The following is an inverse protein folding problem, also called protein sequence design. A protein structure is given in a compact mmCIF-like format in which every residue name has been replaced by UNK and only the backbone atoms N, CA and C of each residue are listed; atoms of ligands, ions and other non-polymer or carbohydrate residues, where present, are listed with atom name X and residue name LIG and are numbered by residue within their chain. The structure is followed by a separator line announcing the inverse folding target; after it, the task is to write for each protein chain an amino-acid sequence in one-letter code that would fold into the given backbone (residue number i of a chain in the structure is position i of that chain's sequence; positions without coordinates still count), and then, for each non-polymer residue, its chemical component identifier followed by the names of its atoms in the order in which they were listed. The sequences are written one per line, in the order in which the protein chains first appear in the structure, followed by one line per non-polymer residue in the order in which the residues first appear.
data_IF_741163929268
#
_entry.id   IF_741163929268
#
_cell.length_a   1.000
_cell.length_b   1.000
_cell.length_c   1.000
_cell.angle_alpha   90.00
_cell.angle_beta   90.00
_cell.angle_gamma   90.00
#
_symmetry.space_group_name_H-M   'P 1'
#
loop_
_entity.id
_entity.type
_entity.pdbx_description
1 polymer ?
#
# COMPACT_ATOMS: atom_id res chain seq x y z
N UNK A 1 -53.71 -34.14 -38.35
CA UNK A 1 -53.20 -33.40 -36.32
C UNK A 1 -52.45 -34.35 -36.11
N UNK A 2 -51.11 -33.70 -36.50
CA UNK A 2 -49.90 -34.32 -35.78
C UNK A 2 -48.57 -32.76 -35.93
N UNK A 3 -49.24 -31.88 -35.36
CA UNK A 3 -47.70 -31.03 -35.04
C UNK A 3 -47.82 -30.63 -33.70
N UNK A 4 -46.79 -30.20 -32.47
CA UNK A 4 -46.72 -29.43 -31.85
C UNK A 4 -46.05 -29.50 -30.00
N UNK A 5 -45.29 -30.90 -30.82
CA UNK A 5 -44.19 -31.29 -29.28
C UNK A 5 -42.84 -31.87 -29.12
N UNK A 6 -42.20 -31.61 -30.42
CA UNK A 6 -40.62 -31.60 -30.32
C UNK A 6 -39.94 -30.30 -30.84
N UNK A 7 -40.65 -29.25 -30.60
CA UNK A 7 -40.04 -27.95 -30.80
C UNK A 7 -39.82 -27.17 -29.40
N UNK A 8 -40.82 -27.84 -28.47
CA UNK A 8 -40.36 -27.07 -27.48
C UNK A 8 -39.41 -27.59 -26.22
N UNK A 9 -38.65 -28.47 -26.25
CA UNK A 9 -38.30 -29.81 -25.58
C UNK A 9 -36.54 -29.03 -26.09
N UNK A 10 -36.59 -28.76 -27.39
CA UNK A 10 -34.93 -28.07 -27.55
C UNK A 10 -34.49 -26.90 -26.79
N UNK A 11 -35.62 -25.46 -26.99
CA UNK A 11 -35.60 -24.70 -26.45
C UNK A 11 -35.40 -24.42 -25.00
N UNK A 12 -36.05 -25.29 -24.30
CA UNK A 12 -35.67 -25.62 -22.35
C UNK A 12 -34.05 -25.82 -22.33
N UNK A 13 -33.82 -26.73 -22.93
CA UNK A 13 -32.56 -27.23 -22.90
C UNK A 13 -31.34 -26.50 -23.10
N UNK A 14 -31.41 -25.55 -24.32
CA UNK A 14 -30.29 -24.26 -24.81
C UNK A 14 -30.21 -22.99 -23.65
N UNK A 15 -31.78 -22.79 -22.97
CA UNK A 15 -31.57 -21.70 -22.32
C UNK A 15 -31.19 -22.04 -21.07
N UNK A 16 -31.57 -23.23 -20.14
CA UNK A 16 -30.97 -24.21 -18.92
C UNK A 16 -29.50 -24.22 -18.87
N UNK A 17 -28.85 -24.27 -20.18
CA UNK A 17 -27.54 -24.57 -20.20
C UNK A 17 -26.76 -23.37 -20.18
N UNK A 18 -27.54 -22.04 -20.75
CA UNK A 18 -27.02 -21.00 -20.72
C UNK A 18 -27.08 -19.97 -18.97
N UNK A 19 -28.12 -20.94 -18.36
CA UNK A 19 -28.11 -20.06 -17.20
C UNK A 19 -27.58 -20.37 -15.80
N UNK A 20 -27.02 -21.63 -16.59
CA UNK A 20 -25.91 -22.46 -15.75
C UNK A 20 -24.55 -21.76 -15.88
N UNK A 21 -23.84 -21.28 -16.89
CA UNK A 21 -22.97 -20.86 -17.55
C UNK A 21 -22.48 -19.23 -17.18
N UNK A 22 -23.20 -18.66 -16.72
CA UNK A 22 -23.38 -16.90 -16.29
C UNK A 22 -22.02 -17.38 -14.94
N UNK A 23 -21.07 -16.55 -15.20
CA UNK A 23 -20.16 -16.17 -13.61
C UNK A 23 -21.08 -15.84 -13.12
N UNK A 24 -21.55 -16.32 -11.78
CA UNK A 24 -21.98 -15.81 -10.77
C UNK A 24 -21.13 -14.63 -10.34
N UNK A 25 -22.22 -13.58 -9.80
CA UNK A 25 -21.47 -12.61 -9.71
C UNK A 25 -20.57 -12.46 -8.81
N UNK A 26 -19.38 -12.41 -9.09
CA UNK A 26 -17.98 -12.70 -8.55
C UNK A 26 -17.96 -11.98 -7.41
N UNK A 27 -18.54 -11.82 -5.76
CA UNK A 27 -18.26 -11.25 -5.15
C UNK A 27 -17.31 -10.53 -4.80
N UNK A 28 -17.25 -9.51 -5.01
CA UNK A 28 -16.21 -9.04 -4.99
C UNK A 28 -15.93 -8.84 -3.30
N UNK A 29 -14.45 -9.11 -2.57
CA UNK A 29 -14.22 -10.13 -1.11
C UNK A 29 -13.42 -8.82 -0.68
N UNK A 30 -14.15 -8.65 0.57
CA UNK A 30 -13.69 -7.29 1.02
C UNK A 30 -13.72 -8.10 2.77
N UNK A 31 -12.15 -8.99 3.30
CA UNK A 31 -12.06 -9.23 4.70
C UNK A 31 -10.69 -8.22 4.48
N UNK A 32 -11.39 -7.51 5.13
CA UNK A 32 -10.28 -6.67 6.74
C UNK A 32 -9.81 -7.72 7.78
N UNK A 33 -9.88 -9.16 7.73
CA UNK A 33 -9.13 -9.99 8.49
C UNK A 33 -7.35 -9.88 8.42
N UNK A 34 -6.77 -10.71 9.41
CA UNK A 34 -5.32 -10.13 9.43
C UNK A 34 -4.61 -11.39 8.54
N UNK A 35 -5.26 -11.81 7.20
CA UNK A 35 -4.64 -12.24 6.30
C UNK A 35 -4.38 -11.17 5.08
N UNK A 36 -4.90 -10.42 4.80
CA UNK A 36 -5.61 -9.97 3.14
C UNK A 36 -5.64 -8.54 2.94
N UNK A 37 -5.00 -7.90 2.52
CA UNK A 37 -5.31 -6.29 2.09
C UNK A 37 -6.37 -5.74 0.56
N UNK A 38 -6.81 -4.87 0.81
CA UNK A 38 -8.01 -4.20 -0.15
C UNK A 38 -8.48 -4.14 -1.35
N UNK A 39 -9.44 -4.44 -1.76
CA UNK A 39 -10.57 -4.77 -3.17
C UNK A 39 -11.59 -3.99 -3.62
N UNK A 40 -11.80 -2.86 -4.26
CA UNK A 40 -12.78 -2.05 -4.29
C UNK A 40 -14.53 -2.83 -4.25
N UNK A 41 -15.25 -1.97 -3.79
CA UNK A 41 -16.71 -2.19 -3.91
C UNK A 41 -17.53 -1.68 -5.09
N UNK A 42 -18.21 -2.53 -6.15
CA UNK A 42 -18.90 -1.83 -7.15
C UNK A 42 -20.06 -0.61 -6.28
N UNK A 43 -19.66 0.31 -6.92
CA UNK A 43 -20.94 1.65 -6.96
C UNK A 43 -21.95 1.50 -7.08
N UNK A 44 -23.12 0.59 -6.49
CA UNK A 44 -24.25 1.34 -6.96
C UNK A 44 -24.55 1.86 -5.67
N UNK A 45 -25.76 3.31 -6.00
CA UNK A 45 -26.40 4.30 -5.49
C UNK A 45 -27.59 3.71 -4.70
N UNK A 46 -27.69 4.34 -3.73
CA UNK A 46 -28.92 3.63 -2.86
C UNK A 46 -29.91 5.16 -2.86
N UNK A 47 -31.23 4.95 -2.42
CA UNK A 47 -32.14 6.07 -2.11
C UNK A 47 -32.20 6.32 -0.70
N UNK A 48 -32.54 7.65 0.04
CA UNK A 48 -32.43 7.73 1.29
C UNK A 48 -33.63 6.90 1.55
N UNK A 49 -33.20 6.13 2.39
CA UNK A 49 -34.56 5.50 3.54
C UNK A 49 -33.94 5.40 5.19
N UNK A 50 -34.60 5.48 5.87
CA UNK A 50 -34.60 5.70 7.16
C UNK A 50 -32.98 4.97 8.15
N UNK A 51 -32.19 6.65 8.32
CA UNK A 51 -31.03 6.72 8.78
C UNK A 51 -30.78 5.44 9.72
N UNK A 52 -31.32 5.07 10.88
CA UNK A 52 -30.83 4.23 12.17
C UNK A 52 -30.92 2.77 11.34
N UNK A 53 -31.43 2.37 10.64
CA UNK A 53 -30.86 0.82 10.39
C UNK A 53 -30.29 0.57 8.83
N UNK A 54 -29.74 1.63 8.18
CA UNK A 54 -29.40 2.29 6.93
C UNK A 54 -27.69 1.55 7.30
N UNK A 55 -26.97 2.07 8.50
CA UNK A 55 -25.48 1.65 8.33
C UNK A 55 -25.16 0.07 8.79
N UNK A 56 -26.28 -0.15 9.31
CA UNK A 56 -25.79 -1.76 9.82
C UNK A 56 -25.85 -2.70 8.50
N UNK A 57 -26.69 -2.07 7.69
CA UNK A 57 -26.85 -2.88 6.17
C UNK A 57 -25.47 -2.85 5.77
N UNK A 58 -24.40 -1.77 5.47
CA UNK A 58 -23.76 -1.13 5.02
C UNK A 58 -22.81 -2.24 5.67
N UNK A 59 -22.63 -2.33 7.21
CA UNK A 59 -21.39 -3.23 7.64
C UNK A 59 -22.19 -4.61 7.41
N UNK A 60 -23.11 -5.01 6.82
CA UNK A 60 -23.44 -6.71 6.60
C UNK A 60 -23.08 -6.43 5.32
N UNK A 61 -22.82 -5.54 4.02
CA UNK A 61 -22.59 -6.30 2.99
C UNK A 61 -21.03 -6.03 3.05
N UNK A 62 -20.22 -5.80 3.70
CA UNK A 62 -19.21 -5.90 4.02
C UNK A 62 -18.74 -7.19 4.98
N UNK A 63 -17.22 -7.74 4.08
CA UNK A 63 -16.90 -9.32 4.43
C UNK A 63 -16.18 -9.08 5.73
N UNK A 64 -16.57 -8.85 7.09
CA UNK A 64 -16.15 -8.40 8.32
C UNK A 64 -15.88 -9.48 9.30
N UNK A 65 -15.02 -10.09 10.27
CA UNK A 65 -14.60 -10.98 11.00
C UNK A 65 -16.23 -10.53 12.33
N UNK A 66 -16.43 -11.54 13.28
CA UNK A 66 -17.76 -11.63 13.92
C UNK A 66 -17.21 -10.24 14.99
N UNK A 67 -16.11 -10.10 15.35
CA UNK A 67 -15.92 -9.24 16.47
C UNK A 67 -15.85 -7.65 15.19
N UNK A 68 -15.08 -7.39 13.92
CA UNK A 68 -15.27 -6.41 13.21
C UNK A 68 -16.65 -5.87 12.92
N UNK A 69 -17.18 -6.77 12.92
CA UNK A 69 -18.54 -6.67 12.30
C UNK A 69 -19.31 -6.07 13.64
N UNK A 70 -19.10 -6.36 14.65
CA UNK A 70 -19.51 -5.87 15.87
C UNK A 70 -19.11 -4.33 16.34
N UNK A 71 -17.58 -3.83 15.66
CA UNK A 71 -17.43 -2.60 15.64
C UNK A 71 -17.79 -1.46 14.98
N UNK A 72 -17.71 -2.48 13.76
CA UNK A 72 -18.47 -1.15 12.15
C UNK A 72 -19.76 -1.03 12.79
N UNK A 73 -21.12 -1.72 13.23
CA UNK A 73 -22.21 -1.55 14.02
C UNK A 73 -22.38 -0.67 15.34
N UNK A 74 -21.04 -0.53 16.07
CA UNK A 74 -21.31 0.34 17.18
C UNK A 74 -21.27 1.81 16.57
N UNK A 75 -20.96 2.40 15.91
CA UNK A 75 -21.19 4.15 15.69
C UNK A 75 -21.02 4.31 14.29
N UNK A 76 -22.31 5.13 14.18
CA UNK A 76 -22.72 5.49 12.59
C UNK A 76 -21.60 5.96 11.79
N UNK A 77 -21.24 6.12 10.64
CA UNK A 77 -20.15 6.44 9.78
C UNK A 77 -19.26 5.86 9.84
N UNK A 78 -18.60 4.20 10.67
CA UNK A 78 -17.67 3.90 10.16
C UNK A 78 -18.55 2.62 8.97
N UNK A 79 -19.09 2.42 8.75
CA UNK A 79 -18.94 1.56 7.51
C UNK A 79 -18.47 2.42 6.20
N UNK A 80 -19.38 3.57 6.07
CA UNK A 80 -18.74 4.60 5.01
C UNK A 80 -17.70 5.02 5.01
N UNK A 81 -16.68 5.07 6.42
CA UNK A 81 -15.25 5.18 6.20
C UNK A 81 -14.50 4.19 5.99
N UNK A 82 -15.07 3.38 6.11
CA UNK A 82 -14.17 1.84 5.94
C UNK A 82 -14.57 2.00 4.15
N UNK A 83 -15.58 1.95 3.70
CA UNK A 83 -15.30 2.18 2.23
C UNK A 83 -14.10 3.16 1.30
N UNK A 84 -14.21 3.87 2.11
CA UNK A 84 -13.56 4.99 1.92
C UNK A 84 -12.42 5.13 2.02
N UNK A 85 -11.57 4.38 3.29
CA UNK A 85 -10.44 3.92 3.51
C UNK A 85 -9.55 2.67 2.28
N UNK A 86 -10.81 1.76 2.21
CA UNK A 86 -10.83 0.54 1.18
C UNK A 86 -10.01 1.54 -0.64
N UNK A 87 -10.95 2.33 -1.02
CA UNK A 87 -11.06 2.59 -2.00
C UNK A 87 -9.81 3.73 -2.18
N UNK A 88 -9.32 4.47 -1.53
CA UNK A 88 -8.40 5.06 -1.21
C UNK A 88 -6.96 4.81 -1.12
N UNK A 89 -7.05 3.45 -0.36
CA UNK A 89 -5.96 2.48 -0.28
C UNK A 89 -5.62 1.65 -1.68
N UNK A 90 -6.53 1.31 -2.17
CA UNK A 90 -6.57 0.59 -3.66
C UNK A 90 -6.11 1.18 -4.83
N UNK A 91 -6.26 2.89 -4.66
CA UNK A 91 -6.18 3.37 -5.82
C UNK A 91 -4.74 4.14 -6.12
N UNK A 92 -4.52 4.14 -4.57
CA UNK A 92 -2.84 4.91 -4.31
C UNK A 92 -2.21 3.45 -4.49
N UNK A 93 -2.48 2.27 -4.28
CA UNK A 93 -1.60 0.74 -5.02
C UNK A 93 -1.05 1.11 -6.08
N UNK A 94 -2.34 1.03 -6.68
CA UNK A 94 -2.61 0.83 -8.14
C UNK A 94 -1.38 2.18 -9.21
N UNK A 95 -1.52 3.29 -8.31
CA UNK A 95 -0.81 4.67 -8.37
C UNK A 95 0.69 4.47 -8.45
N UNK A 96 1.22 3.77 -7.25
CA UNK A 96 2.16 3.38 -7.01
C UNK A 96 3.28 2.25 -7.54
N UNK A 97 2.44 1.91 -8.16
CA UNK A 97 2.77 0.79 -8.99
C UNK A 97 2.53 0.32 -10.32
N UNK A 98 1.71 1.45 -11.07
CA UNK A 98 1.28 1.46 -12.50
C UNK A 98 2.46 1.50 -13.46
N UNK A 99 3.52 1.70 -13.25
CA UNK A 99 4.89 1.50 -13.88
C UNK A 99 5.44 0.34 -14.04
N UNK A 100 5.67 -0.49 -12.79
CA UNK A 100 6.20 -1.57 -12.79
C UNK A 100 5.49 -2.80 -13.08
N UNK A 101 6.13 -3.64 -13.00
CA UNK A 101 5.75 -5.32 -13.51
C UNK A 101 4.39 -5.88 -12.98
N UNK A 102 4.38 -5.76 -11.60
CA UNK A 102 3.28 -6.46 -10.88
C UNK A 102 2.54 -4.72 -10.56
N UNK A 103 1.25 -4.37 -10.92
CA UNK A 103 0.72 -2.87 -11.42
C UNK A 103 -0.85 -3.11 -10.25
N UNK A 104 -0.24 -3.77 -8.79
CA UNK A 104 -1.28 -4.05 -7.85
C UNK A 104 -2.61 -4.29 -8.48
N UNK A 105 -2.79 -5.52 -8.89
CA UNK A 105 -4.32 -6.29 -8.60
C UNK A 105 -5.23 -5.64 -7.81
N UNK A 106 -6.43 -5.04 -7.91
CA UNK A 106 -7.79 -4.63 -7.17
C UNK A 106 -8.24 -5.70 -6.69
N UNK A 107 -8.66 -6.76 -7.27
CA UNK A 107 -9.55 -7.93 -7.41
C UNK A 107 -8.99 -9.34 -7.85
N UNK A 108 -9.77 -10.26 -7.43
CA UNK A 108 -9.86 -11.18 -8.51
C UNK A 108 -8.49 -12.54 -7.76
N UNK A 109 -8.56 -13.19 -8.68
CA UNK A 109 -7.28 -14.98 -7.96
C UNK A 109 -5.60 -14.09 -7.86
N UNK A 110 -5.53 -13.73 -8.87
CA UNK A 110 -4.15 -12.75 -8.61
C UNK A 110 -3.79 -12.37 -7.21
N UNK A 111 -4.43 -12.01 -6.74
CA UNK A 111 -4.37 -10.65 -5.74
C UNK A 111 -4.29 -12.13 -4.44
N UNK A 112 -5.47 -12.91 -4.28
CA UNK A 112 -5.70 -13.39 -3.37
C UNK A 112 -4.16 -14.68 -3.28
N UNK A 113 -4.23 -15.06 -4.24
CA UNK A 113 -2.58 -15.65 -4.40
C UNK A 113 -1.57 -15.20 -3.96
N UNK A 114 -1.11 -13.76 -3.84
CA UNK A 114 -0.14 -12.83 -3.74
C UNK A 114 -0.29 -12.86 -2.20
N UNK A 115 -1.41 -12.42 -1.49
CA UNK A 115 -1.73 -12.18 0.25
C UNK A 115 -1.22 -13.72 0.78
N UNK A 116 -1.78 -14.85 0.26
CA UNK A 116 -1.56 -16.05 1.26
C UNK A 116 0.36 -16.44 1.05
N UNK A 117 1.15 -15.70 0.68
CA UNK A 117 2.50 -15.51 0.61
C UNK A 117 2.92 -14.30 1.20
N UNK A 118 4.20 -14.30 1.93
CA UNK A 118 5.29 -13.49 2.46
C UNK A 118 5.84 -12.17 1.53
N UNK A 119 5.43 -12.39 0.36
CA UNK A 119 6.41 -11.38 -0.67
C UNK A 119 6.79 -9.80 -0.14
N UNK A 120 7.39 -9.57 -0.73
CA UNK A 120 7.10 -7.53 -0.85
C UNK A 120 6.46 -7.22 -0.95
N UNK A 121 5.45 -7.29 -1.94
CA UNK A 121 4.13 -7.26 -2.56
C UNK A 121 3.19 -7.01 -1.67
N UNK A 122 3.09 -8.07 -0.75
CA UNK A 122 2.17 -8.31 0.38
C UNK A 122 2.23 -7.68 1.70
N UNK A 123 3.77 -7.62 1.76
CA UNK A 123 4.39 -6.49 2.91
C UNK A 123 4.04 -4.62 2.63
N UNK A 124 3.87 -4.11 1.13
CA UNK A 124 3.12 -3.17 1.06
C UNK A 124 1.50 -3.33 1.14
N UNK A 125 0.96 -4.03 0.48
CA UNK A 125 -0.37 -4.18 0.87
C UNK A 125 -1.08 -4.12 2.27
N UNK A 126 -0.49 -4.73 3.04
CA UNK A 126 -0.76 -4.52 4.45
C UNK A 126 -0.61 -3.36 4.78
N UNK A 127 0.54 -2.60 4.79
CA UNK A 127 0.93 -0.93 5.31
C UNK A 127 0.47 -0.47 4.51
N UNK A 128 -0.35 -0.37 3.19
CA UNK A 128 -0.93 0.70 2.35
C UNK A 128 -2.56 0.67 3.27
N UNK A 129 -3.21 -0.43 3.11
CA UNK A 129 -3.76 -0.71 3.94
C UNK A 129 -4.31 -0.32 5.16
N UNK A 130 -3.36 -0.35 6.15
CA UNK A 130 -3.58 0.16 7.58
C UNK A 130 -3.54 1.94 7.41
N UNK A 131 -2.58 2.32 6.74
CA UNK A 131 -2.34 3.70 6.85
C UNK A 131 -3.67 4.01 6.35
N UNK A 132 -4.35 3.94 4.96
CA UNK A 132 -5.54 4.15 4.47
C UNK A 132 -6.69 4.02 5.59
N UNK A 133 -6.65 3.24 6.45
CA UNK A 133 -7.66 3.48 7.15
C UNK A 133 -7.48 4.25 8.52
N UNK A 134 -6.36 4.16 9.14
CA UNK A 134 -5.97 5.14 10.02
C UNK A 134 -5.91 6.78 9.45
N UNK A 135 -5.64 6.70 8.28
CA UNK A 135 -5.88 8.34 7.30
C UNK A 135 -7.64 8.52 7.58
N UNK A 136 -8.45 7.68 6.68
CA UNK A 136 -9.77 8.08 6.84
C UNK A 136 -10.53 8.01 8.03
N UNK A 137 -10.21 6.89 9.09
CA UNK A 137 -10.72 7.38 10.10
C UNK A 137 -10.55 8.59 11.28
N UNK A 138 -9.23 9.04 11.13
CA UNK A 138 -8.24 10.18 11.89
C UNK A 138 -9.71 11.71 11.26
N UNK A 139 -9.78 11.82 10.12
CA UNK A 139 -10.10 12.18 8.77
C UNK A 139 -12.00 12.57 9.11
N UNK A 140 -12.31 11.32 9.58
CA UNK A 140 -13.95 11.23 9.77
C UNK A 140 -14.30 12.20 10.61
N UNK A 141 -13.37 12.06 11.53
CA UNK A 141 -13.62 12.19 13.43
C UNK A 141 -13.51 13.93 13.17
N UNK A 142 -12.46 14.24 12.38
CA UNK A 142 -12.16 15.84 12.28
C UNK A 142 -13.33 16.56 11.31
N UNK A 143 -14.28 15.55 10.53
CA UNK A 143 -15.20 16.11 10.05
C UNK A 143 -16.74 16.17 10.70
N UNK A 144 -16.57 15.22 11.68
CA UNK A 144 -17.74 15.00 12.79
C UNK A 144 -17.99 13.80 11.99
N UNK A 145 -18.18 13.41 11.13
CA UNK A 145 -18.98 11.84 10.59
C UNK A 145 -19.48 10.78 10.89
N UNK A 146 -18.19 10.90 12.33
CA UNK A 146 -18.69 9.83 13.29
C UNK A 146 -19.15 10.06 15.21
N UNK A 147 -19.90 9.72 15.21
CA UNK A 147 -20.33 10.52 16.61
C UNK A 147 -19.46 9.52 18.11
N UNK A 148 -18.90 8.85 18.05
CA UNK A 148 -18.03 8.70 19.19
C UNK A 148 -16.68 8.98 18.74
N UNK A 149 -15.99 10.16 17.82
CA UNK A 149 -15.18 10.46 18.43
C UNK A 149 -14.99 12.12 17.66
N UNK A 150 -13.98 13.06 18.61
CA UNK A 150 -14.25 14.37 17.78
C UNK A 150 -12.76 14.80 17.11
N UNK A 151 -12.25 15.73 16.72
CA UNK A 151 -11.43 16.47 16.33
C UNK A 151 -10.28 16.17 17.58
N UNK A 152 -8.77 16.74 17.18
CA UNK A 152 -7.64 16.35 18.00
C UNK A 152 -7.83 18.15 18.64
N UNK A 153 -8.36 18.27 19.56
CA UNK A 153 -8.40 19.97 20.22
C UNK A 153 -6.53 19.83 20.56
N UNK A 154 -5.90 18.87 20.78
CA UNK A 154 -4.01 18.83 20.44
C UNK A 154 -3.73 20.02 21.81
N UNK A 155 -4.24 19.84 22.78
CA UNK A 155 -3.73 21.31 24.17
C UNK A 155 -2.21 21.03 24.72
N UNK A 156 -1.53 20.03 23.89
CA UNK A 156 -0.11 19.99 24.21
C UNK A 156 0.82 21.06 23.58
N UNK A 157 0.04 21.76 22.52
CA UNK A 157 0.74 22.90 21.65
C UNK A 157 0.66 23.84 22.15
N UNK A 158 0.44 24.08 23.33
CA UNK A 158 0.10 25.76 23.84
C UNK A 158 1.48 26.44 23.88
N UNK A 159 1.32 27.66 23.06
CA UNK A 159 2.13 28.58 22.71
C UNK A 159 1.81 29.84 23.24
N UNK A 160 2.33 30.12 24.34
CA UNK A 160 2.14 31.58 25.03
C UNK A 160 2.48 33.09 24.11
N UNK A 161 2.85 32.91 22.69
CA UNK A 161 2.96 33.99 22.25
C UNK A 161 2.64 33.41 20.69
N UNK A 162 1.20 34.52 20.53
CA UNK A 162 1.06 35.46 19.31
C UNK A 162 0.09 34.61 18.49
N UNK A 163 -0.51 33.57 18.66
CA UNK A 163 -1.97 32.61 18.06
C UNK A 163 -2.25 31.90 18.70
N UNK A 164 -3.58 31.69 18.59
CA UNK A 164 -5.08 30.99 18.56
C UNK A 164 -5.19 29.87 18.30
N UNK A 165 -4.90 28.75 19.50
CA UNK A 165 -5.47 27.81 18.56
C UNK A 165 -6.77 27.49 18.91
N UNK A 166 -7.20 26.80 17.56
CA UNK A 166 -8.70 26.83 16.92
C UNK A 166 -8.83 25.95 15.83
N UNK A 167 -9.89 25.53 15.87
CA UNK A 167 -10.23 24.14 14.33
C UNK A 167 -10.10 23.10 15.02
N UNK A 168 -10.29 22.03 13.75
CA UNK A 168 -10.53 21.17 14.05
C UNK A 168 -9.62 19.89 13.60
N UNK A 169 -8.72 19.52 14.21
CA UNK A 169 -7.60 18.31 13.64
C UNK A 169 -7.88 17.34 13.77
N UNK A 170 -7.20 16.28 12.83
CA UNK A 170 -7.54 15.03 12.35
C UNK A 170 -6.76 14.39 13.62
N UNK A 171 -8.03 13.34 14.25
CA UNK A 171 -7.88 12.61 15.36
C UNK A 171 -7.23 11.42 15.15
N UNK A 172 -5.42 11.46 15.14
CA UNK A 172 -4.37 10.25 14.92
C UNK A 172 -4.94 9.18 15.94
N UNK A 173 -5.34 9.73 17.31
CA UNK A 173 -4.38 8.99 18.19
C UNK A 173 -5.29 8.29 18.59
N UNK A 174 -7.07 8.91 17.97
CA UNK A 174 -8.22 7.86 18.05
C UNK A 174 -7.97 6.32 17.04
N UNK A 175 -7.79 7.53 15.64
CA UNK A 175 -7.63 6.11 14.62
C UNK A 175 -6.68 5.45 14.95
N UNK A 176 -4.90 5.50 15.63
CA UNK A 176 -4.57 4.17 15.87
C UNK A 176 -5.23 3.34 17.05
N UNK A 177 -5.97 3.83 17.73
CA UNK A 177 -6.51 2.93 18.36
C UNK A 177 -7.79 2.16 17.92
N UNK A 178 -8.68 2.37 16.90
CA UNK A 178 -9.27 1.93 16.21
C UNK A 178 -8.97 1.14 15.71
N UNK A 179 -8.07 1.37 14.69
CA UNK A 179 -7.29 0.79 13.83
C UNK A 179 -6.63 -0.83 14.23
N UNK A 180 -6.22 -0.47 15.33
CA UNK A 180 -5.17 -1.35 16.32
C UNK A 180 -6.40 -2.91 16.71
N UNK A 181 -7.35 -2.07 17.21
CA UNK A 181 -8.28 -2.69 17.84
C UNK A 181 -9.31 -3.89 16.87
N UNK A 182 -9.40 -2.99 15.61
CA UNK A 182 -10.26 -3.65 14.59
C UNK A 182 -9.42 -4.87 13.65
N UNK A 183 -8.06 -4.65 13.65
CA UNK A 183 -7.64 -5.38 13.08
C UNK A 183 -7.22 -6.23 13.86
N UNK A 184 -7.34 -6.66 15.40
CA UNK A 184 -6.96 -7.23 16.45
C UNK A 184 -5.51 -7.86 16.47
N UNK A 185 -5.06 -8.39 17.57
CA UNK A 185 -4.50 -8.91 18.09
C UNK A 185 -3.70 -10.48 17.19
N UNK A 186 -2.86 -10.98 16.52
CA UNK A 186 -2.72 -12.42 15.74
C UNK A 186 -1.41 -12.92 16.85
N UNK A 187 -2.30 -14.47 16.91
CA UNK A 187 -1.14 -15.46 17.78
C UNK A 187 0.16 -14.85 17.32
N UNK A 188 1.13 -14.63 18.25
CA UNK A 188 2.48 -14.58 17.96
C UNK A 188 3.30 -15.64 17.29
N UNK A 189 2.78 -16.87 17.41
CA UNK A 189 3.73 -18.33 17.10
C UNK A 189 4.09 -18.48 15.91
N UNK A 190 3.77 -17.55 14.62
CA UNK A 190 4.09 -18.30 13.09
C UNK A 190 4.98 -16.45 12.71
N UNK A 191 5.91 -17.25 12.52
CA UNK A 191 6.33 -15.75 11.57
C UNK A 191 6.09 -15.08 10.70
N UNK A 192 4.99 -15.56 9.89
CA UNK A 192 4.11 -14.95 9.16
C UNK A 192 3.26 -13.87 9.76
N UNK A 193 2.99 -14.44 10.99
CA UNK A 193 2.16 -13.66 11.43
C UNK A 193 2.46 -12.36 12.23
N UNK A 194 3.73 -12.68 12.45
CA UNK A 194 4.47 -11.37 13.20
C UNK A 194 4.72 -10.59 12.48
N UNK A 195 5.60 -11.19 10.77
CA UNK A 195 5.85 -9.85 9.52
C UNK A 195 4.46 -9.29 9.34
N UNK A 196 3.51 -9.77 9.54
CA UNK A 196 2.08 -9.00 8.61
C UNK A 196 1.51 -7.95 10.08
N UNK A 197 1.49 -8.22 11.19
CA UNK A 197 1.74 -7.46 12.11
C UNK A 197 2.67 -6.60 11.91
N UNK A 198 4.04 -6.31 11.69
CA UNK A 198 4.64 -5.34 11.70
C UNK A 198 4.58 -4.42 10.88
N UNK A 199 4.32 -5.41 9.42
CA UNK A 199 3.86 -4.36 8.29
C UNK A 199 2.70 -3.29 8.25
N UNK A 200 1.80 -3.93 8.86
CA UNK A 200 0.32 -3.38 9.50
C UNK A 200 0.54 -2.35 10.38
N UNK A 201 1.76 -2.16 12.05
CA UNK A 201 2.07 -1.12 12.53
C UNK A 201 2.88 -0.17 11.66
N UNK A 202 3.80 -0.54 11.22
CA UNK A 202 4.71 0.41 10.03
C UNK A 202 3.75 1.38 9.18
N UNK A 203 2.67 0.83 8.81
CA UNK A 203 1.20 1.69 8.12
C UNK A 203 0.54 2.84 8.84
N UNK A 204 0.64 2.18 10.04
CA UNK A 204 -0.07 2.94 11.20
C UNK A 204 0.24 3.88 11.80
N UNK A 205 1.59 3.52 12.03
CA UNK A 205 2.94 4.94 12.14
C UNK A 205 2.93 5.58 11.00
N UNK A 206 2.86 5.39 10.45
CA UNK A 206 3.70 6.16 9.08
C UNK A 206 2.55 7.11 8.81
N UNK A 207 1.58 7.01 9.21
CA UNK A 207 0.28 8.41 9.22
C UNK A 207 0.53 9.15 10.27
N UNK A 208 1.49 10.04 9.61
CA UNK A 208 1.63 11.58 10.69
C UNK A 208 0.96 12.83 9.97
N UNK A 209 0.84 13.36 10.81
CA UNK A 209 0.06 14.88 10.86
C UNK A 209 1.02 15.77 11.32
N UNK A 210 0.77 16.92 10.75
CA UNK A 210 2.12 18.15 10.17
C UNK A 210 1.05 19.37 11.43
N UNK A 211 1.47 20.42 11.87
CA UNK A 211 0.97 21.58 11.83
C UNK A 211 0.51 22.56 10.89
N UNK A 212 -1.26 22.27 10.68
CA UNK A 212 -1.35 23.69 9.47
C UNK A 212 -1.44 24.71 10.44
N UNK A 213 -1.58 25.93 9.39
CA UNK A 213 -2.31 27.39 9.86
C UNK A 213 -3.08 27.89 9.06
N UNK A 214 -4.17 28.81 9.53
CA UNK A 214 -4.60 29.79 8.83
C UNK A 214 -4.58 31.02 9.18
N UNK A 215 -3.86 32.11 8.30
CA UNK A 215 -4.02 33.51 8.48
C UNK A 215 -5.35 34.49 8.50
N UNK A 216 -5.60 35.04 9.97
CA UNK A 216 -7.14 35.77 9.86
C UNK A 216 -6.55 37.35 10.09
N UNK A 217 -5.55 37.63 9.84
CA UNK A 217 -5.04 39.35 10.28
C UNK A 217 -5.59 40.27 9.29
N UNK A 218 -6.14 41.44 9.15
CA UNK A 218 -6.19 42.69 8.29
C UNK A 218 -5.48 42.40 6.78
N UNK A 219 -6.54 42.48 5.96
CA UNK A 219 -5.52 42.09 4.50
C UNK A 219 -4.81 40.47 4.59
N UNK A 220 -5.34 39.82 4.71
CA UNK A 220 -4.60 38.88 5.11
C UNK A 220 -3.10 38.36 5.80
N UNK A 221 -2.81 39.14 6.34
CA UNK A 221 -1.94 39.10 7.45
C UNK A 221 -1.73 38.28 8.22
N UNK A 222 -0.74 37.70 8.87
CA UNK A 222 -0.47 36.29 9.87
C UNK A 222 -0.39 36.81 10.81
N UNK A 223 -0.59 38.11 11.42
CA UNK A 223 -0.76 38.55 13.05
C UNK A 223 -1.49 37.46 13.85
N UNK A 224 -2.58 37.27 13.61
CA UNK A 224 -3.60 36.53 14.11
C UNK A 224 -3.27 35.14 12.93
N UNK A 225 -3.22 33.97 13.81
CA UNK A 225 -3.32 32.59 13.53
C UNK A 225 -3.99 31.48 13.66
N UNK A 226 -4.66 30.76 13.35
CA UNK A 226 -5.23 29.75 13.83
C UNK A 226 -4.85 28.43 13.47
N UNK A 227 -4.19 27.59 14.02
CA UNK A 227 -3.65 26.13 13.65
C UNK A 227 -3.77 24.79 14.07
N UNK A 228 -3.97 23.87 13.30
CA UNK A 228 -4.08 23.02 13.86
C UNK A 228 -3.33 21.54 13.36
N UNK A 229 -4.18 20.19 13.89
CA UNK A 229 -3.23 19.06 13.21
C UNK A 229 -3.83 19.00 12.16
N UNK A 230 -2.86 18.39 10.60
CA UNK A 230 -3.41 18.02 9.58
C UNK A 230 -2.83 16.77 9.40
N UNK A 231 -3.00 15.85 8.68
CA UNK A 231 -2.56 14.77 8.00
C UNK A 231 -2.37 14.87 6.65
N UNK A 232 -0.87 14.34 6.48
CA UNK A 232 -0.42 14.51 4.88
C UNK A 232 -1.36 14.32 3.95
N UNK A 233 -1.37 14.52 2.50
CA UNK A 233 -1.88 14.15 1.74
C UNK A 233 -1.68 12.47 1.43
N UNK A 234 -2.09 11.92 1.38
CA UNK A 234 -2.54 10.07 0.79
C UNK A 234 -1.47 9.49 0.21
N UNK A 235 -1.39 10.43 -0.77
CA UNK A 235 -0.40 10.71 -1.84
C UNK A 235 1.07 10.22 -1.33
N UNK A 236 1.06 11.41 -0.55
CA UNK A 236 2.51 11.50 0.16
C UNK A 236 2.76 10.30 0.82
N UNK A 237 1.73 9.35 1.44
CA UNK A 237 2.45 8.63 2.11
C UNK A 237 2.60 7.19 1.77
N UNK A 238 1.55 7.12 0.57
CA UNK A 238 1.63 6.21 -0.34
C UNK A 238 3.07 5.84 -0.90
N UNK A 239 3.89 7.50 -1.45
CA UNK A 239 5.44 7.13 -1.79
C UNK A 239 6.15 7.20 -1.02
N UNK A 240 5.95 7.54 0.33
CA UNK A 240 6.97 6.95 1.66
C UNK A 240 6.92 5.51 1.98
N UNK A 241 5.90 4.98 2.00
CA UNK A 241 5.86 3.27 2.17
C UNK A 241 6.27 2.84 0.75
N UNK A 242 6.39 3.22 -0.65
CA UNK A 242 6.92 3.13 -1.70
C UNK A 242 8.07 3.08 -2.00
N UNK A 243 8.84 3.38 -0.84
CA UNK A 243 10.52 3.88 -0.64
C UNK A 243 10.35 2.30 0.34
N UNK A 244 9.76 2.91 1.52
CA UNK A 244 9.88 1.80 2.45
C UNK A 244 10.23 0.26 1.57
N UNK A 245 8.98 -0.34 0.74
CA UNK A 245 8.82 -1.36 -0.23
C UNK A 245 10.20 -1.66 -0.71
N UNK A 246 10.64 -0.79 -1.47
CA UNK A 246 12.10 -0.82 -2.04
C UNK A 246 13.34 -1.43 -1.21
N UNK A 247 13.07 -0.22 -0.08
CA UNK A 247 14.26 -1.06 0.83
C UNK A 247 13.93 -1.75 1.73
N UNK A 248 12.66 -2.45 1.53
CA UNK A 248 12.41 -4.08 2.40
C UNK A 248 13.20 -4.71 3.03
N UNK A 249 13.53 -5.48 4.03
CA UNK A 249 14.16 -6.62 4.29
C UNK A 249 13.85 -8.10 4.64
N UNK A 250 14.35 -8.65 3.93
CA UNK A 250 13.84 -10.32 4.13
C UNK A 250 14.38 -11.01 5.27
N UNK A 251 13.22 -11.07 5.65
CA UNK A 251 13.81 -12.01 7.22
C UNK A 251 13.12 -13.76 7.22
N UNK A 252 13.98 -14.35 7.84
CA UNK A 252 13.89 -15.76 7.82
C UNK A 252 13.85 -16.33 9.60
N UNK A 253 13.65 -18.12 9.48
CA UNK A 253 12.96 -18.66 11.04
C UNK A 253 14.62 -18.68 11.26
N UNK A 254 15.25 -18.56 12.31
CA UNK A 254 16.56 -19.98 12.72
C UNK A 254 15.76 -19.91 13.73
N UNK A 255 15.23 -21.32 13.69
CA UNK A 255 15.25 -22.32 14.73
C UNK A 255 15.90 -23.17 15.18
N UNK A 256 16.66 -22.24 16.37
CA UNK A 256 17.49 -23.08 17.22
C UNK A 256 17.01 -24.24 18.08
N UNK A 257 16.43 -25.56 17.81
CA UNK A 257 15.97 -26.88 18.21
C UNK A 257 16.42 -26.81 19.81
N UNK A 258 16.82 -25.73 20.20
CA UNK A 258 16.84 -26.07 21.72
C UNK A 258 16.04 -25.16 22.95
N UNK A 259 15.40 -24.11 21.91
CA UNK A 259 14.48 -23.08 23.31
C UNK A 259 13.10 -22.95 22.44
N UNK A 260 12.90 -23.51 21.41
CA UNK A 260 11.04 -23.54 20.73
C UNK A 260 10.82 -21.85 20.34
N UNK A 261 11.51 -20.96 20.61
CA UNK A 261 11.57 -19.37 20.22
C UNK A 261 12.49 -19.83 18.68
N UNK A 262 11.65 -18.76 17.64
CA UNK A 262 12.00 -18.42 16.49
C UNK A 262 12.85 -17.43 16.46
N UNK A 263 14.07 -17.20 16.18
CA UNK A 263 15.08 -16.01 16.05
C UNK A 263 14.45 -15.59 14.39
N UNK A 264 14.53 -14.22 14.28
CA UNK A 264 14.30 -13.09 13.03
C UNK A 264 15.95 -13.14 12.55
N UNK A 265 16.37 -13.82 11.66
CA UNK A 265 17.34 -13.33 10.86
C UNK A 265 17.62 -12.57 9.78
N UNK A 266 17.97 -11.50 9.55
CA UNK A 266 17.78 -10.60 8.79
C UNK A 266 19.08 -10.92 8.03
N UNK A 267 18.89 -11.43 6.30
CA UNK A 267 19.51 -11.57 5.55
C UNK A 267 21.02 -11.21 5.25
N UNK A 268 21.56 -10.26 5.78
CA UNK A 268 22.76 -9.16 6.21
C UNK A 268 23.57 -10.50 6.31
N UNK A 269 23.42 -11.03 6.81
CA UNK A 269 24.30 -12.20 7.62
C UNK A 269 24.77 -13.06 6.46
N UNK A 270 24.02 -13.79 5.86
CA UNK A 270 24.19 -14.95 4.59
C UNK A 270 24.60 -14.45 3.57
N UNK A 271 24.72 -13.10 2.92
CA UNK A 271 25.20 -12.41 1.78
C UNK A 271 26.56 -12.14 2.16
N UNK A 272 26.80 -11.83 3.91
CA UNK A 272 28.10 -11.86 4.09
C UNK A 272 29.47 -12.75 4.22
N UNK A 273 28.66 -13.70 4.74
CA UNK A 273 29.05 -15.33 4.46
C UNK A 273 29.68 -15.64 3.34
N UNK A 274 28.43 -15.34 2.03
CA UNK A 274 29.00 -16.21 0.66
C UNK A 274 29.99 -15.16 0.18
N UNK A 275 30.16 -13.72 0.60
CA UNK A 275 31.14 -12.87 0.01
C UNK A 275 32.04 -13.35 0.45
N UNK A 276 32.57 -13.52 1.92
CA UNK A 276 33.47 -14.50 2.60
C UNK A 276 34.02 -15.35 2.10
N UNK A 277 33.32 -16.49 1.84
CA UNK A 277 33.61 -17.82 1.29
C UNK A 277 33.91 -17.63 -0.28
N UNK A 278 33.45 -16.54 -1.13
CA UNK A 278 33.97 -16.37 -2.66
C UNK A 278 35.56 -15.60 -2.14
N UNK A 279 35.81 -14.56 -0.89
CA UNK A 279 37.05 -14.17 -0.97
C UNK A 279 38.34 -15.03 -0.49
N UNK A 280 37.72 -15.94 0.70
CA UNK A 280 38.40 -17.25 0.55
C UNK A 280 38.89 -18.07 -0.37
N UNK A 281 38.17 -18.23 -1.48
CA UNK A 281 38.41 -18.73 -2.24
C UNK A 281 39.66 -18.50 -3.31
N UNK A 282 39.32 -17.12 -3.49
CA UNK A 282 40.30 -16.30 -4.44
C UNK A 282 41.72 -16.44 -3.83
N UNK A 283 42.09 -16.03 -3.01
CA UNK A 283 43.11 -16.15 -1.96
C UNK A 283 43.68 -17.42 -1.87
N UNK A 284 43.84 -18.64 -2.76
CA UNK A 284 44.19 -19.82 -2.74
C UNK A 284 44.97 -19.75 -3.90
N UNK A 285 45.08 -18.93 -5.19
CA UNK A 285 45.39 -19.33 -6.32
C UNK A 285 46.47 -18.13 -6.73
N UNK A 286 47.52 -17.40 -5.66
CA UNK A 286 48.23 -16.26 -5.75
C UNK A 286 49.66 -16.99 -5.71
N UNK A 287 50.53 -17.22 -6.50
CA UNK A 287 52.28 -16.86 -6.26
C UNK A 287 52.90 -15.93 -5.62
N UNK A 288 53.62 -16.27 -4.61
CA UNK A 288 54.61 -15.30 -4.07
C UNK A 288 55.73 -14.58 -4.56
N UNK A 289 55.38 -13.30 -4.81
CA UNK A 289 57.33 -12.81 -5.29
C UNK A 289 58.26 -12.52 -3.76
N UNK A 290 59.21 -12.56 -3.99
CA UNK A 290 60.41 -12.20 -2.98
C UNK A 290 60.56 -10.80 -2.79
N UNK A 291 61.66 -10.27 -1.48
CA UNK A 291 61.23 -9.33 -1.11
C UNK A 291 62.45 -8.01 -1.55
N UNK A 292 62.15 -6.84 -1.49
CA UNK A 292 63.16 -5.76 -1.87
C UNK A 292 63.36 -4.79 -0.62
N UNK A 293 64.35 -3.62 -0.12
CA UNK A 293 64.33 -3.32 0.85
C UNK A 293 63.61 -1.63 0.86
N UNK A 294 63.32 -1.14 1.87
CA UNK A 294 62.56 -0.43 2.26
C UNK A 294 63.92 1.13 2.42
N UNK A 295 62.73 2.16 2.34
CA UNK A 295 63.78 3.30 3.08
C UNK A 295 62.08 3.96 3.95
N UNK A 296 62.46 4.11 5.18
CA UNK A 296 61.64 5.02 6.14
C UNK A 296 61.32 6.54 6.38
N UNK A 297 60.02 6.70 7.10
CA UNK A 297 59.52 8.10 6.44
C UNK A 297 59.35 9.26 6.69
N UNK A 298 58.93 10.19 5.97
CA UNK A 298 57.87 11.72 6.57
C UNK A 298 57.05 10.93 8.08
N UNK A 299 56.84 11.67 9.26
CA UNK A 299 56.17 11.60 9.86
C UNK A 299 54.32 12.32 9.48
N UNK A 300 53.39 11.54 9.67
CA UNK A 300 52.05 11.70 9.59
C UNK A 300 51.18 11.65 10.81
N UNK A 301 51.03 12.53 11.53
CA UNK A 301 49.60 12.47 13.02
C UNK A 301 48.70 11.02 12.78
N UNK A 302 48.73 10.38 13.34
CA UNK A 302 47.98 8.98 13.41
C UNK A 302 46.87 9.72 14.00
N UNK A 303 45.63 10.16 13.15
CA UNK A 303 44.46 10.22 13.90
C UNK A 303 43.82 8.66 13.46
N UNK A 304 43.64 7.87 14.66
CA UNK A 304 42.20 6.58 14.64
C UNK A 304 41.00 6.98 14.51
N UNK A 305 40.85 5.91 12.82
CA UNK A 305 39.02 6.26 12.88
C UNK A 305 38.69 5.76 14.32
N UNK A 306 37.36 6.43 14.36
CA UNK A 306 36.54 6.21 15.25
C UNK A 306 35.83 4.65 15.25
N UNK A 307 35.75 4.09 16.84
CA UNK A 307 35.71 3.05 16.98
C UNK A 307 34.37 2.56 16.47
N UNK A 308 33.83 1.49 15.46
CA UNK A 308 32.72 1.23 14.89
C UNK A 308 31.83 0.99 16.02
N UNK A 309 30.19 1.63 16.01
CA UNK A 309 29.38 1.84 16.63
C UNK A 309 29.31 0.46 17.37
N UNK A 310 29.13 0.06 18.74
CA UNK A 310 28.50 -1.47 19.46
C UNK A 310 27.64 -2.09 18.55
N UNK A 311 27.95 -3.09 18.08
CA UNK A 311 26.74 -3.95 17.71
C UNK A 311 25.70 -4.43 18.34
N UNK A 312 24.30 -3.97 17.76
CA UNK A 312 23.07 -4.22 18.91
C UNK A 312 22.96 -5.91 19.45
N UNK A 313 23.29 -6.35 20.79
CA UNK A 313 23.03 -7.55 21.37
C UNK A 313 22.44 -8.29 20.27
N UNK A 314 22.06 -9.83 20.57
CA UNK A 314 21.20 -10.45 19.96
C UNK A 314 19.93 -10.41 21.00
N UNK A 315 18.74 -9.75 20.54
CA UNK A 315 17.76 -9.61 20.77
C UNK A 315 16.28 -9.88 19.91
N UNK A 316 15.39 -10.91 20.32
CA UNK A 316 14.57 -11.41 19.05
C UNK A 316 13.73 -10.64 18.81
N UNK A 317 13.77 -9.13 18.79
CA UNK A 317 12.85 -8.02 18.73
C UNK A 317 12.81 -8.17 16.92
N UNK A 318 11.58 -7.93 16.36
CA UNK A 318 11.40 -7.46 15.21
C UNK A 318 11.98 -6.32 15.12
N UNK A 319 12.72 -5.45 14.34
CA UNK A 319 13.01 -4.43 14.05
C UNK A 319 12.46 -3.00 14.70
N UNK A 320 12.48 -2.45 15.53
CA UNK A 320 11.31 -0.87 15.88
C UNK A 320 11.53 -0.02 14.73
N UNK A 321 12.50 -0.45 13.62
CA UNK A 321 12.35 0.46 12.18
C UNK A 321 11.02 0.77 11.66
N UNK A 322 11.03 2.06 10.80
CA UNK A 322 10.21 2.36 9.74
C UNK A 322 10.52 1.23 8.42
N UNK A 323 10.64 0.07 8.41
CA UNK A 323 11.12 -0.39 7.82
C UNK A 323 9.98 -2.25 7.35
N UNK A 324 9.74 -2.11 6.34
CA UNK A 324 8.98 -3.32 5.64
C UNK A 324 9.49 -4.56 5.58
N UNK A 325 8.83 -5.96 6.39
CA UNK A 325 9.56 -6.90 5.95
C UNK A 325 8.66 -8.15 4.97
N UNK A 326 9.54 -9.04 4.46
CA UNK A 326 9.18 -9.80 3.41
C UNK A 326 9.74 -11.29 3.93
N UNK A 327 9.12 -12.11 3.62
CA UNK A 327 9.55 -13.50 3.96
C UNK A 327 9.91 -14.34 2.45
N UNK A 328 9.53 -14.33 1.72
CA UNK A 328 10.28 -15.12 0.35
C UNK A 328 10.03 -13.78 -0.36
N UNK A 329 10.93 -14.20 -1.50
CA UNK A 329 11.59 -13.50 -2.52
C UNK A 329 10.09 -13.69 -3.58
N UNK A 330 9.83 -12.11 -4.14
CA UNK A 330 9.14 -11.68 -5.02
C UNK A 330 9.09 -12.89 -6.22
N UNK A 331 8.16 -13.15 -7.29
CA UNK A 331 8.04 -13.68 -8.30
C UNK A 331 8.07 -13.17 -9.59
N UNK A 332 8.58 -13.92 -10.81
CA UNK A 332 8.49 -13.06 -11.86
C UNK A 332 7.05 -12.82 -11.91
N UNK A 333 6.58 -11.51 -12.48
CA UNK A 333 5.78 -11.17 -12.89
C UNK A 333 5.75 -10.70 -14.14
N UNK A 334 7.19 -11.67 -14.96
CA UNK A 334 7.08 -10.88 -16.61
C UNK A 334 5.70 -11.94 -17.49
N UNK A 335 5.59 -13.10 -17.27
CA UNK A 335 4.78 -14.15 -17.78
C UNK A 335 3.45 -14.17 -16.99
N UNK A 336 2.76 -14.98 -17.80
CA UNK A 336 1.29 -15.19 -16.85
C UNK A 336 1.60 -16.29 -15.58
N UNK A 337 1.11 -16.08 -15.10
CA UNK A 337 0.99 -17.21 -13.43
C UNK A 337 0.30 -16.93 -12.25
N UNK A 338 -0.16 -17.65 -11.77
CA UNK A 338 -0.94 -17.68 -9.92
C UNK A 338 -0.61 -16.35 -9.53
N UNK A 339 0.05 -15.50 -9.79
CA UNK A 339 0.54 -14.20 -9.32
C UNK A 339 0.39 -13.03 -10.15
N UNK A 340 0.44 -13.27 -11.35
CA UNK A 340 -0.27 -12.26 -12.36
C UNK A 340 -0.50 -12.45 -13.63
N UNK A 341 -1.13 -11.84 -14.24
CA UNK A 341 -1.55 -12.14 -16.02
C UNK A 341 -0.40 -11.75 -16.67
N UNK A 342 0.41 -11.60 -16.29
CA UNK A 342 2.43 -10.67 -17.13
C UNK A 342 1.92 -9.66 -17.60
N UNK A 343 3.38 -9.21 -18.35
CA UNK A 343 2.85 -7.79 -18.63
C UNK A 343 2.72 -7.99 -20.13
N UNK A 344 2.30 -9.07 -20.50
CA UNK A 344 2.10 -8.84 -22.18
C UNK A 344 1.00 -7.87 -22.71
N UNK A 345 1.21 -7.01 -23.50
CA UNK A 345 -0.24 -5.82 -24.40
C UNK A 345 -0.07 -5.06 -22.93
N UNK A 346 0.50 -5.04 -22.14
CA UNK A 346 0.49 -3.84 -21.40
C UNK A 346 1.60 -2.64 -21.85
N UNK A 347 0.89 -1.31 -21.52
CA UNK A 347 1.44 0.05 -22.08
C UNK A 347 2.53 0.80 -21.50
N UNK A 348 3.74 0.66 -21.85
CA UNK A 348 4.92 1.03 -21.41
C UNK A 348 5.47 3.00 -22.13
N UNK A 349 6.33 3.65 -21.74
CA UNK A 349 6.76 4.22 -22.12
C UNK A 349 8.41 4.73 -22.65
N UNK A 350 8.06 4.94 -23.83
CA UNK A 350 9.58 4.67 -24.43
C UNK A 350 10.99 4.69 -23.87
N UNK A 351 10.86 6.00 -23.67
CA UNK A 351 12.21 6.71 -22.67
C UNK A 351 12.07 6.15 -21.31
N UNK A 352 11.16 5.78 -20.58
CA UNK A 352 11.48 5.45 -19.22
C UNK A 352 11.18 4.01 -18.62
N UNK A 353 9.94 3.47 -19.08
CA UNK A 353 10.33 2.36 -18.51
C UNK A 353 9.83 0.94 -19.42
N UNK A 354 10.02 1.22 -20.94
CA UNK A 354 9.51 0.07 -21.71
C UNK A 354 10.57 -1.20 -21.21
N UNK A 355 11.64 -1.11 -21.54
CA UNK A 355 12.52 -2.19 -21.10
C UNK A 355 12.54 -3.34 -20.06
N UNK A 356 11.99 -2.39 -18.81
CA UNK A 356 11.83 -2.55 -17.53
C UNK A 356 10.55 -3.45 -17.67
N UNK A 357 9.29 -3.26 -17.92
CA UNK A 357 8.27 -3.94 -17.97
C UNK A 357 7.80 -4.54 -18.73
N UNK A 358 8.88 -4.36 -20.39
CA UNK A 358 8.32 -5.22 -21.19
C UNK A 358 9.51 -6.70 -21.18
N UNK A 359 10.14 -6.94 -19.77
CA UNK A 359 11.21 -8.00 -19.76
C UNK A 359 12.22 -7.90 -20.66
N UNK A 360 12.55 -7.36 -21.37
CA UNK A 360 13.36 -7.44 -22.85
C UNK A 360 13.07 -7.93 -24.67
N UNK A 361 11.50 -8.05 -23.84
CA UNK A 361 11.14 -8.92 -24.83
C UNK A 361 10.54 -7.95 -26.45
N UNK A 362 10.77 -6.53 -26.12
CA UNK A 362 10.70 -5.08 -26.85
C UNK A 362 8.94 -5.09 -26.91
N UNK A 363 8.65 -3.96 -27.67
CA UNK A 363 7.25 -3.16 -27.52
C UNK A 363 6.84 -3.17 -28.87
N UNK A 364 5.48 -2.85 -29.37
CA UNK A 364 5.05 -2.51 -30.65
C UNK A 364 4.54 -1.12 -30.28
N UNK A 365 4.42 -0.33 -31.40
CA UNK A 365 4.12 1.09 -31.14
C UNK A 365 3.46 1.38 -32.38
N UNK A 366 2.20 1.78 -32.26
CA UNK A 366 0.86 2.33 -32.77
C UNK A 366 0.54 3.69 -32.20
N UNK A 367 0.41 4.47 -33.57
CA UNK A 367 -0.03 5.80 -33.73
C UNK A 367 -1.54 5.86 -33.26
N UNK A 368 -1.95 6.43 -32.34
CA UNK A 368 -3.31 6.91 -31.78
C UNK A 368 -3.50 8.37 -32.12
N UNK A 369 -4.67 8.52 -32.83
CA UNK A 369 -5.34 9.85 -32.51
C UNK A 369 -6.42 9.78 -31.12
N UNK A 370 -5.85 10.85 -30.50
CA UNK A 370 -6.13 11.18 -28.62
C UNK A 370 -6.75 12.53 -28.80
N UNK A 371 -8.18 12.60 -28.80
CA UNK A 371 -8.95 14.36 -28.57
C UNK A 371 -8.89 14.41 -27.24
N UNK A 372 -7.92 15.69 -26.93
CA UNK A 372 -7.90 16.39 -25.60
C UNK A 372 -8.75 17.59 -25.55
N UNK A 373 -8.73 18.24 -25.01
CA UNK A 373 -9.21 19.50 -24.28
C UNK A 373 -8.30 20.25 -24.48
N UNK A 374 -8.34 21.49 -25.85
CA UNK A 374 -7.25 22.23 -25.62
C UNK A 374 -7.89 23.57 -25.64
N UNK A 375 -6.95 24.87 -25.71
CA UNK A 375 -7.12 26.08 -26.12
C UNK A 375 -8.11 26.42 -24.61
N UNK A 376 -7.93 26.47 -23.98
CA UNK A 376 -9.29 26.89 -22.64
C UNK A 376 -9.28 28.19 -22.43
N UNK A 377 -10.17 28.59 -22.85
CA UNK A 377 -10.66 30.05 -22.10
C UNK A 377 -11.45 29.98 -20.87
N UNK A 378 -11.29 30.91 -19.89
CA UNK A 378 -12.00 31.02 -18.38
C UNK A 378 -12.83 32.26 -19.29
N UNK A 379 -14.03 32.15 -19.26
CA UNK A 379 -15.26 33.02 -19.56
C UNK A 379 -15.59 33.70 -18.51
N UNK A 380 -16.00 35.34 -18.43
CA UNK A 380 -16.19 35.70 -17.19
C UNK A 380 -17.81 35.81 -16.53
N UNK A 381 -17.80 33.93 -16.01
CA UNK A 381 -18.93 33.83 -15.20
C UNK A 381 -18.78 32.21 -15.36
N UNK A 382 -17.59 31.92 -14.70
CA UNK A 382 -17.18 30.87 -13.93
C UNK A 382 -17.54 29.07 -14.81
N UNK A 383 -16.73 29.03 -15.70
CA UNK A 383 -16.82 28.14 -16.61
C UNK A 383 -15.71 28.23 -17.93
N UNK A 384 -15.06 26.94 -18.17
CA UNK A 384 -14.20 27.12 -19.05
C UNK A 384 -14.29 26.16 -20.13
N UNK A 385 -14.55 27.21 -21.32
CA UNK A 385 -14.49 26.88 -22.59
C UNK A 385 -13.25 25.92 -23.27
N UNK A 386 -13.09 24.92 -23.68
CA UNK A 386 -12.26 24.32 -24.31
C UNK A 386 -12.52 23.92 -25.41
N UNK A 387 -11.81 23.90 -26.60
CA UNK A 387 -11.94 23.49 -27.99
C UNK A 387 -11.20 21.83 -27.88
N UNK A 388 -11.57 20.97 -28.79
CA UNK A 388 -11.17 19.76 -28.94
C UNK A 388 -10.04 20.02 -29.60
N UNK A 389 -8.99 19.27 -29.59
CA UNK A 389 -7.64 19.56 -30.31
C UNK A 389 -7.43 17.50 -30.52
N UNK A 390 -7.14 17.26 -32.10
CA UNK A 390 -7.07 15.86 -32.17
C UNK A 390 -5.60 15.90 -31.83
N UNK A 391 -4.54 15.08 -31.59
CA UNK A 391 -3.22 15.00 -31.65
C UNK A 391 -3.00 13.83 -32.10
N UNK A 392 -1.80 12.74 -32.68
CA UNK A 392 -1.79 12.05 -33.10
C UNK A 392 -0.59 11.68 -31.48
N UNK A 393 -0.72 10.14 -30.80
CA UNK A 393 0.37 10.01 -29.87
C UNK A 393 0.53 8.77 -30.69
N UNK A 394 2.24 8.52 -29.35
CA UNK A 394 2.61 7.20 -30.44
C UNK A 394 1.97 6.19 -29.06
N UNK A 395 1.59 5.11 -28.89
CA UNK A 395 1.40 4.40 -28.01
C UNK A 395 2.30 2.74 -28.02
N UNK A 396 2.91 2.89 -27.16
CA UNK A 396 3.70 1.27 -26.98
C UNK A 396 3.45 0.54 -25.51
N UNK A 397 3.25 -1.01 -26.46
CA UNK A 397 2.50 -1.71 -25.75
C UNK A 397 4.11 -2.86 -25.86
N UNK A 398 3.99 -3.80 -24.53
CA UNK A 398 4.90 -4.91 -24.89
C UNK A 398 4.20 -5.86 -25.38
N UNK A 399 5.70 -6.18 -26.23
CA UNK A 399 5.25 -7.70 -26.70
C UNK A 399 5.15 -8.68 -25.96
N UNK A 400 4.67 -10.13 -26.76
CA UNK A 400 4.08 -11.43 -25.88
C UNK A 400 4.94 -11.95 -25.42
#
# INVERSE_FOLDING_TARGET
MLDGHLLLGWLSFTVIVYLLNLPGPTAAYFGLTGNEPFSNLPLNSLPEENVGRAHYKLCDRLKLEKKQRRMCRRDPGVAETLREAITMSAQECHYQFRFERWNCPLEGRHRANILKRGFKETAFLYAISSAGLTHAMAKACSAGRMERCTCDEAPDLENRKAWQWGGCGDNIKYANKFVRDFLGKRSNKDLRARVDMHNTNVGIKITKGNITCKCHGVSGSCTVRTCWRQLLPFHEIGANLKLLYENGSKVGSSTNEATGEGEIATGRRQQQQQQQQQQQQQQQQQPQPQPQPQPQPPQQQQQQPPPPPPLPGPNDQIPRTMTLLHIEDSPSFCRPSKYSSGTAARTCYKDNNCDAICCGRGHNTQSREVTRPCQCQVRWCCYVECKQCTQREEVYTCKG
#
